data_IF_038006035466
#
_entry.id   IF_038006035466
#
_cell.length_a   1.000
_cell.length_b   1.000
_cell.length_c   1.000
_cell.angle_alpha   90.00
_cell.angle_beta   90.00
_cell.angle_gamma   90.00
#
_symmetry.space_group_name_H-M   'P 1'
#
loop_
_entity.id
_entity.type
_entity.pdbx_description
1 polymer ?
#
# COMPACT_ATOMS: atom_id res chain seq x y z
N UNK A 1 -1.96 -28.90 22.95
CA UNK A 1 -0.77 -29.50 21.66
C UNK A 1 -1.79 -29.78 20.93
N UNK A 2 -1.25 -29.19 19.45
CA UNK A 2 -2.05 -29.35 18.44
C UNK A 2 -0.93 -30.54 17.55
N UNK A 3 -1.40 -31.87 17.62
CA UNK A 3 -0.69 -32.86 16.85
C UNK A 3 -1.29 -32.43 15.23
N UNK A 4 -0.23 -31.90 14.95
CA UNK A 4 0.04 -32.01 13.04
C UNK A 4 -0.17 -33.15 12.55
N UNK A 5 -1.31 -33.99 12.34
CA UNK A 5 -1.49 -35.37 11.51
C UNK A 5 -0.61 -35.11 10.39
N UNK A 6 0.56 -35.49 9.75
CA UNK A 6 1.19 -35.71 8.20
C UNK A 6 0.11 -36.15 7.66
N UNK A 7 -0.62 -35.24 6.85
CA UNK A 7 -1.75 -35.62 5.95
C UNK A 7 -0.98 -35.68 4.79
N UNK A 8 -0.78 -36.77 4.21
CA UNK A 8 0.15 -36.80 2.81
C UNK A 8 -0.33 -36.64 1.23
N UNK A 9 -1.36 -35.99 1.57
CA UNK A 9 -2.30 -34.99 0.62
C UNK A 9 -1.92 -33.44 0.74
N UNK A 10 -0.87 -33.29 -0.91
CA UNK A 10 0.01 -31.93 -1.12
C UNK A 10 -1.20 -30.68 -1.00
N UNK A 11 -2.15 -31.41 -1.08
CA UNK A 11 -4.05 -30.40 -1.38
C UNK A 11 -4.77 -30.50 -0.11
N UNK A 12 -4.20 -30.54 1.16
CA UNK A 12 -4.27 -30.54 1.93
C UNK A 12 -4.34 -29.25 3.09
N UNK A 13 -5.37 -28.98 3.81
CA UNK A 13 -5.59 -27.55 4.89
C UNK A 13 -4.08 -27.46 5.53
N UNK A 14 -3.79 -28.27 6.40
CA UNK A 14 -2.51 -28.79 6.67
C UNK A 14 -1.67 -28.13 6.10
N UNK A 15 -0.91 -28.43 4.45
CA UNK A 15 -0.18 -27.82 3.88
C UNK A 15 0.06 -26.33 3.26
N UNK A 16 -1.56 -26.00 3.05
CA UNK A 16 -1.74 -24.84 2.65
C UNK A 16 -1.07 -23.84 4.11
N UNK A 17 -1.82 -24.40 4.84
CA UNK A 17 -1.72 -23.55 6.22
C UNK A 17 0.31 -23.00 6.35
N UNK A 18 0.85 -24.34 6.31
CA UNK A 18 2.17 -24.45 6.23
C UNK A 18 2.73 -23.31 5.36
N UNK A 19 2.49 -23.50 4.19
CA UNK A 19 2.91 -22.85 3.02
C UNK A 19 2.40 -21.18 2.88
N UNK A 20 1.42 -21.13 4.08
CA UNK A 20 0.53 -19.57 4.09
C UNK A 20 1.41 -19.03 4.88
N UNK A 21 1.90 -19.95 6.24
CA UNK A 21 2.69 -19.35 7.39
C UNK A 21 4.13 -18.47 7.10
N UNK A 22 4.79 -19.90 5.98
CA UNK A 22 6.11 -19.34 5.27
C UNK A 22 6.39 -17.83 4.58
N UNK A 23 4.76 -17.72 3.99
CA UNK A 23 4.93 -16.30 3.36
C UNK A 23 4.84 -15.20 4.67
N UNK A 24 3.61 -15.21 5.57
CA UNK A 24 4.02 -13.95 6.64
C UNK A 24 4.33 -13.94 6.93
N UNK A 25 5.58 -14.77 7.42
CA UNK A 25 7.41 -15.10 8.02
C UNK A 25 8.38 -13.99 7.39
N UNK A 26 7.65 -13.81 6.26
CA UNK A 26 8.77 -12.53 5.17
C UNK A 26 8.14 -11.26 5.05
N UNK A 27 6.86 -11.19 5.11
CA UNK A 27 6.05 -9.77 5.06
C UNK A 27 4.73 -10.22 4.97
N UNK A 28 3.94 -9.02 5.49
CA UNK A 28 3.11 -8.84 6.01
C UNK A 28 2.48 -9.07 4.05
N UNK A 29 0.74 -9.76 4.38
CA UNK A 29 -0.03 -10.13 3.03
C UNK A 29 -1.67 -9.43 3.19
N UNK A 30 -2.14 -9.05 2.16
CA UNK A 30 -3.30 -8.90 2.34
C UNK A 30 -4.11 -10.44 2.19
N UNK A 31 -5.64 -10.52 2.43
CA UNK A 31 -6.21 -11.64 2.26
C UNK A 31 -6.27 -11.92 0.75
N UNK A 32 -6.25 -10.94 -0.36
CA UNK A 32 -6.16 -11.13 -1.77
C UNK A 32 -4.84 -11.84 -2.02
N UNK A 33 -3.42 -11.26 -1.96
CA UNK A 33 -2.46 -11.36 -1.74
C UNK A 33 -2.01 -13.31 -1.27
N UNK A 34 -2.79 -13.80 -0.13
CA UNK A 34 -2.80 -14.65 0.43
C UNK A 34 -3.59 -15.61 -0.85
N UNK A 35 -4.53 -15.31 -0.87
CA UNK A 35 -5.51 -15.93 -1.58
C UNK A 35 -5.09 -16.76 -3.30
N UNK A 36 -4.21 -15.65 -3.65
CA UNK A 36 -3.44 -15.53 -5.19
C UNK A 36 -2.34 -16.73 -5.00
N UNK A 37 -1.78 -16.11 -3.80
CA UNK A 37 -0.38 -17.04 -3.87
C UNK A 37 -0.50 -18.64 -3.62
N UNK A 38 -1.35 -18.66 -2.64
CA UNK A 38 -2.15 -20.31 -2.12
C UNK A 38 -2.82 -20.88 -3.92
N UNK A 39 -3.23 -20.08 -4.72
CA UNK A 39 -3.52 -20.83 -5.67
C UNK A 39 -2.32 -21.17 -6.84
N UNK A 40 -1.89 -19.94 -6.92
CA UNK A 40 -0.22 -20.08 -7.56
C UNK A 40 0.78 -21.29 -7.02
N UNK A 41 0.38 -21.67 -5.85
CA UNK A 41 0.74 -22.41 -5.47
C UNK A 41 0.57 -23.90 -6.04
N UNK A 42 -0.43 -23.80 -6.32
CA UNK A 42 -1.61 -25.76 -7.04
C UNK A 42 -2.66 -26.03 -5.72
N UNK A 43 -2.41 -25.07 -4.90
CA UNK A 43 -3.76 -25.76 -3.97
C UNK A 43 -5.07 -25.12 -4.42
N UNK A 44 -6.28 -26.62 -4.13
CA UNK A 44 -7.82 -25.76 -4.49
C UNK A 44 -7.84 -24.69 -4.12
N UNK A 45 -9.02 -23.87 -4.91
CA UNK A 45 -9.88 -22.63 -4.66
C UNK A 45 -10.50 -22.83 -3.24
N UNK A 46 -11.20 -23.77 -3.00
CA UNK A 46 -11.87 -24.11 -1.40
C UNK A 46 -10.85 -24.02 -0.39
N UNK A 47 -9.95 -24.82 -0.37
CA UNK A 47 -8.83 -24.90 0.38
C UNK A 47 -7.75 -23.36 0.49
N UNK A 48 -7.71 -22.86 -0.50
CA UNK A 48 -7.41 -21.33 -0.29
C UNK A 48 -8.08 -20.63 0.62
N UNK A 49 -9.24 -20.93 0.22
CA UNK A 49 -10.37 -19.53 0.82
C UNK A 49 -10.40 -19.79 2.11
N UNK A 50 -10.51 -21.17 2.91
CA UNK A 50 -10.60 -21.74 4.19
C UNK A 50 -9.52 -21.64 4.72
N UNK A 51 -8.45 -21.35 4.30
CA UNK A 51 -7.31 -21.43 5.00
C UNK A 51 -6.92 -19.79 5.12
N UNK A 52 -7.31 -18.78 4.20
CA UNK A 52 -7.53 -17.21 4.11
C UNK A 52 -8.47 -17.11 5.49
N UNK A 53 -9.38 -17.84 5.30
CA UNK A 53 -10.33 -17.29 6.54
C UNK A 53 -9.90 -17.88 8.15
N UNK A 54 -9.44 -18.80 8.05
CA UNK A 54 -9.06 -19.43 9.35
C UNK A 54 -7.66 -18.68 9.77
N UNK A 55 -6.60 -17.87 9.02
CA UNK A 55 -5.94 -16.92 9.51
C UNK A 55 -6.16 -15.80 9.75
N UNK A 56 -6.84 -15.21 9.49
CA UNK A 56 -7.58 -13.76 9.05
C UNK A 56 -8.60 -14.46 10.75
N UNK A 57 -9.51 -14.73 11.03
CA UNK A 57 -10.29 -15.28 12.39
C UNK A 57 -8.90 -15.42 13.09
N UNK A 58 -8.06 -15.88 13.40
CA UNK A 58 -7.13 -15.78 14.06
C UNK A 58 -6.04 -14.67 14.16
N UNK A 59 -6.32 -13.58 13.51
CA UNK A 59 -5.92 -12.24 13.76
C UNK A 59 -4.08 -12.23 12.90
N UNK A 60 -4.00 -13.56 11.96
CA UNK A 60 -2.77 -13.33 11.14
C UNK A 60 -2.76 -12.54 9.98
N UNK A 61 -3.91 -12.37 9.38
CA UNK A 61 -4.44 -11.54 8.29
C UNK A 61 -5.49 -10.66 8.81
N UNK A 62 -4.79 -9.40 8.55
CA UNK A 62 -5.98 -8.05 8.46
C UNK A 62 -5.57 -7.00 8.00
N UNK A 63 -6.45 -6.81 6.67
CA UNK A 63 -6.18 -5.96 6.10
C UNK A 63 -6.37 -4.45 6.04
N UNK A 64 -6.85 -3.88 7.31
CA UNK A 64 -7.36 -3.00 8.15
C UNK A 64 -6.01 -2.38 8.08
N UNK A 65 -5.76 -3.15 9.78
CA UNK A 65 -4.06 -3.00 9.85
C UNK A 65 -2.88 -2.83 9.26
N UNK A 66 -3.15 -3.62 7.91
CA UNK A 66 -2.30 -3.61 6.81
C UNK A 66 -2.87 -2.27 6.07
N UNK A 67 -3.40 -1.91 5.62
CA UNK A 67 -3.85 -0.55 5.24
C UNK A 67 -2.93 0.26 5.83
N UNK A 68 -3.49 0.84 7.37
CA UNK A 68 -3.30 1.62 8.10
C UNK A 68 -1.22 1.61 8.19
N UNK A 69 -0.88 0.35 8.52
CA UNK A 69 0.68 0.78 7.84
C UNK A 69 1.27 1.30 6.66
N UNK A 70 0.56 0.63 5.29
CA UNK A 70 0.64 0.93 4.43
C UNK A 70 0.41 2.58 4.00
N UNK A 71 -0.71 3.17 4.46
CA UNK A 71 -0.58 4.52 4.78
C UNK A 71 0.74 5.51 5.72
N UNK A 72 0.98 5.04 6.93
CA UNK A 72 2.04 5.46 7.09
C UNK A 72 3.51 5.11 6.39
N UNK A 73 3.36 4.31 5.59
CA UNK A 73 4.79 3.80 4.97
C UNK A 73 4.83 4.64 3.73
N UNK A 74 3.47 4.84 3.55
CA UNK A 74 4.06 5.91 2.13
C UNK A 74 3.86 7.12 2.26
N UNK A 75 3.22 8.09 3.17
CA UNK A 75 3.06 9.20 3.46
C UNK A 75 4.33 9.62 4.54
N UNK A 76 5.39 8.86 5.07
CA UNK A 76 6.65 9.08 6.01
C UNK A 76 7.84 8.75 5.21
N UNK A 77 7.71 7.59 4.94
CA UNK A 77 9.00 7.00 3.83
C UNK A 77 8.62 7.21 2.38
N UNK A 78 7.80 7.14 1.62
CA UNK A 78 7.90 6.51 0.55
C UNK A 78 7.71 8.72 0.06
N UNK A 79 7.17 8.91 0.50
CA UNK A 79 6.52 10.86 0.44
C UNK A 79 5.64 10.77 -0.48
N UNK A 80 4.81 9.82 -0.14
CA UNK A 80 3.71 9.65 -1.86
C UNK A 80 2.10 10.13 -1.46
N UNK A 81 1.62 11.18 -2.23
CA UNK A 81 0.13 11.17 -2.30
C UNK A 81 -0.99 10.59 -2.19
N UNK A 82 -1.99 10.66 -2.05
CA UNK A 82 -3.21 10.11 -1.31
C UNK A 82 -3.71 9.18 -2.99
N UNK A 83 -3.62 10.14 -4.19
CA UNK A 83 -3.50 8.87 -5.45
C UNK A 83 -2.74 7.91 -5.64
N UNK A 84 -1.29 7.68 -5.26
CA UNK A 84 -0.76 6.89 -5.16
C UNK A 84 -1.10 5.29 -4.23
N UNK A 85 -0.90 6.05 -2.98
CA UNK A 85 -1.31 5.39 -1.90
C UNK A 85 -2.45 4.49 -1.98
N UNK A 86 -3.94 4.89 -2.73
CA UNK A 86 -5.31 4.64 -3.03
C UNK A 86 -4.46 3.47 -4.03
N UNK A 87 -4.13 3.73 -4.74
CA UNK A 87 -3.95 2.89 -6.33
C UNK A 87 -2.86 1.60 -5.31
N UNK A 88 -2.08 1.68 -4.42
CA UNK A 88 -1.28 0.63 -3.72
C UNK A 88 -2.34 -0.19 -3.33
N UNK A 89 -3.31 0.46 -2.39
CA UNK A 89 -4.37 -0.61 -1.73
C UNK A 89 -4.71 -1.22 -2.56
N UNK A 90 -5.58 -0.90 -3.82
CA UNK A 90 -6.28 -1.30 -4.48
C UNK A 90 -5.35 -2.56 -5.46
N UNK A 91 -3.85 -2.51 -5.74
CA UNK A 91 -2.76 -3.32 -6.41
C UNK A 91 -3.28 -4.52 -5.05
N UNK A 92 -2.86 -4.42 -4.03
CA UNK A 92 -2.89 -5.21 -2.81
C UNK A 92 -3.96 -5.82 -2.63
N UNK A 93 -5.33 -5.66 -3.15
CA UNK A 93 -6.15 -6.27 -3.62
C UNK A 93 -7.11 -6.20 -2.42
N UNK A 94 -6.92 -4.92 -1.39
CA UNK A 94 -7.41 -4.48 -0.24
C UNK A 94 -9.37 -3.61 -0.22
N UNK A 95 -10.15 -4.30 0.01
CA UNK A 95 -11.51 -3.79 -0.18
C UNK A 95 -11.71 -2.41 -0.24
N UNK A 96 -12.98 -1.82 -0.88
CA UNK A 96 -12.65 -0.63 -0.95
C UNK A 96 -13.56 0.19 0.08
N UNK A 97 -14.28 -0.74 1.36
CA UNK A 97 -14.34 0.13 2.18
C UNK A 97 -13.30 0.35 2.78
N UNK A 98 -12.32 -0.36 3.23
CA UNK A 98 -11.19 -0.53 3.89
C UNK A 98 -10.27 0.60 3.35
N UNK A 99 -10.04 0.63 2.20
CA UNK A 99 -9.64 1.69 2.07
C UNK A 99 -10.31 3.39 1.88
N UNK A 100 -11.66 2.99 1.92
CA UNK A 100 -12.19 4.58 2.20
C UNK A 100 -12.09 5.19 3.40
N UNK A 101 -12.02 3.88 4.41
CA UNK A 101 -11.56 4.18 5.85
C UNK A 101 -10.23 4.80 6.27
N UNK A 102 -9.66 4.07 5.69
CA UNK A 102 -7.97 4.61 5.83
C UNK A 102 -7.98 5.83 4.96
N UNK A 103 -8.23 5.97 4.01
CA UNK A 103 -8.10 7.19 3.23
C UNK A 103 -8.65 8.34 3.76
N UNK A 104 -9.65 8.00 4.52
CA UNK A 104 -10.78 9.47 5.29
C UNK A 104 -9.84 9.69 6.55
N UNK A 105 -9.29 8.74 7.13
CA UNK A 105 -8.02 9.08 8.14
C UNK A 105 -7.21 10.10 7.76
N UNK A 106 -6.54 10.52 6.54
CA UNK A 106 -5.39 11.04 6.36
C UNK A 106 -5.72 12.35 6.34
N UNK A 107 -5.23 13.56 7.05
CA UNK A 107 -5.11 14.66 7.20
C UNK A 107 -4.83 15.75 6.11
N UNK A 108 -6.01 16.27 5.22
CA UNK A 108 -5.35 17.47 4.38
C UNK A 108 -4.23 18.28 4.16
N UNK A 109 -4.02 18.60 5.46
CA UNK A 109 -2.68 19.04 6.11
C UNK A 109 -1.65 18.55 6.18
N UNK A 110 -1.85 17.42 6.44
CA UNK A 110 -0.68 16.79 6.08
C UNK A 110 0.06 16.43 4.79
N UNK A 111 -1.09 16.05 4.41
CA UNK A 111 -0.86 16.14 3.03
C UNK A 111 -0.07 16.75 1.97
N UNK A 112 -0.60 18.50 2.54
CA UNK A 112 -0.57 19.44 2.05
C UNK A 112 1.51 19.98 2.68
N UNK A 113 1.76 19.66 3.57
CA UNK A 113 2.72 19.69 4.41
C UNK A 113 3.72 18.73 3.26
N UNK A 114 3.61 17.55 3.41
CA UNK A 114 4.24 16.74 2.61
C UNK A 114 4.88 17.16 1.21
N UNK A 115 3.63 17.63 0.63
CA UNK A 115 3.72 18.03 -0.89
C UNK A 115 4.42 19.35 -1.02
N UNK A 116 4.92 20.53 0.33
CA UNK A 116 5.36 21.19 0.09
C UNK A 116 6.90 20.99 0.68
N UNK A 117 7.29 19.98 1.62
CA UNK A 117 8.70 19.22 1.68
C UNK A 117 9.26 18.78 0.68
N UNK A 118 8.50 17.85 -0.50
CA UNK A 118 8.42 17.21 -1.64
C UNK A 118 8.92 18.51 -2.63
N UNK A 119 8.26 19.38 -2.53
CA UNK A 119 8.70 20.55 -3.24
C UNK A 119 9.82 21.47 -3.56
N UNK A 120 10.13 21.63 -2.25
CA UNK A 120 11.17 22.18 -1.81
C UNK A 120 12.89 21.51 -2.17
N UNK A 121 12.28 19.88 -1.90
CA UNK A 121 13.46 19.29 -1.94
C UNK A 121 13.79 19.13 -3.35
N UNK A 122 12.76 19.33 -3.95
CA UNK A 122 12.84 18.96 -6.31
C UNK A 122 13.25 20.09 -6.48
N UNK A 123 12.79 21.45 -6.15
CA UNK A 123 13.40 22.53 -6.10
C UNK A 123 14.38 22.94 -6.19
N UNK A 124 15.29 22.21 -4.89
CA UNK A 124 16.67 22.32 -4.52
C UNK A 124 17.51 21.88 -5.38
N UNK A 125 17.12 20.86 -6.33
CA UNK A 125 17.54 19.75 -7.08
C UNK A 125 17.77 20.84 -8.51
N UNK A 126 17.00 21.81 -8.63
CA UNK A 126 16.99 22.34 -10.31
C UNK A 126 17.71 23.34 -10.58
N UNK A 127 18.28 23.56 -11.40
CA UNK A 127 19.26 24.32 -11.95
C UNK A 127 18.59 26.31 -11.40
N UNK A 128 19.54 26.86 -11.06
CA UNK A 128 18.90 27.88 -10.28
C UNK A 128 18.70 29.02 -10.79
N UNK A 129 19.20 29.10 -12.13
CA UNK A 129 18.61 29.95 -13.43
C UNK A 129 18.51 29.69 -14.43
N UNK A 130 16.85 28.61 -14.06
CA UNK A 130 16.07 28.08 -14.68
C UNK A 130 14.68 28.78 -14.67
N UNK A 131 14.11 29.20 -15.47
CA UNK A 131 13.02 30.30 -15.21
C UNK A 131 11.93 29.51 -14.50
N UNK A 132 10.93 30.27 -13.86
CA UNK A 132 9.90 30.23 -13.07
C UNK A 132 8.78 29.09 -13.98
N UNK A 133 8.81 28.93 -15.24
CA UNK A 133 7.52 28.37 -15.81
C UNK A 133 8.13 27.19 -16.05
N UNK A 134 9.25 26.97 -16.62
CA UNK A 134 9.74 25.55 -16.70
C UNK A 134 9.98 24.57 -14.92
N UNK A 135 10.34 25.28 -14.27
CA UNK A 135 10.43 25.02 -12.66
C UNK A 135 9.08 24.39 -11.98
N UNK A 136 7.85 25.35 -12.72
CA UNK A 136 6.52 25.51 -11.86
C UNK A 136 6.57 23.74 -12.64
N UNK A 137 6.36 23.62 -14.53
CA UNK A 137 6.30 22.33 -15.14
C UNK A 137 6.78 21.09 -14.56
N UNK A 138 8.04 21.05 -14.39
CA UNK A 138 8.85 19.80 -13.65
C UNK A 138 8.28 19.97 -12.83
N UNK A 139 8.34 20.82 -11.64
CA UNK A 139 7.88 20.00 -10.10
C UNK A 139 6.38 19.35 -9.92
N UNK A 140 5.30 20.38 -10.81
CA UNK A 140 3.88 19.82 -10.85
C UNK A 140 4.06 18.41 -11.90
N UNK A 141 4.91 18.17 -12.60
CA UNK A 141 5.19 16.95 -13.79
C UNK A 141 5.48 15.48 -12.06
N UNK A 142 6.48 16.08 -11.34
CA UNK A 142 7.14 15.28 -10.38
C UNK A 142 6.14 15.08 -9.65
N UNK A 143 5.38 15.78 -9.04
CA UNK A 143 4.28 15.68 -7.57
C UNK A 143 2.97 14.64 -8.14
N UNK A 144 2.64 15.27 -9.69
CA UNK A 144 1.45 13.93 -10.03
C UNK A 144 2.32 12.53 -10.08
N UNK A 145 3.62 12.72 -10.39
CA UNK A 145 3.98 11.06 -10.67
C UNK A 145 4.07 10.64 -8.90
N UNK A 146 4.42 11.35 -8.05
CA UNK A 146 4.41 11.01 -6.60
C UNK A 146 2.53 11.06 -5.91
N UNK A 147 1.64 11.12 -6.47
CA UNK A 147 0.16 11.20 -6.45
C UNK A 147 -0.55 12.14 -5.98
N UNK A 148 0.20 13.43 -5.74
CA UNK A 148 -0.64 14.72 -5.08
C UNK A 148 -1.48 14.90 -6.41
N UNK A 149 -2.37 15.45 -5.75
CA UNK A 149 -3.61 16.01 -5.79
C UNK A 149 -3.49 17.57 -7.08
N UNK A 150 -4.21 17.76 -7.93
CA UNK A 150 -4.16 19.26 -8.51
C UNK A 150 -4.04 19.85 -8.21
N UNK A 151 -4.77 20.19 -7.33
CA UNK A 151 -5.23 21.59 -6.35
C UNK A 151 -4.08 21.42 -5.37
N UNK A 152 -3.67 20.96 -4.46
CA UNK A 152 -2.46 20.46 -3.72
C UNK A 152 -1.11 20.90 -4.38
N UNK A 153 -0.96 20.53 -5.55
CA UNK A 153 0.15 21.07 -6.44
C UNK A 153 0.03 22.22 -6.60
N UNK A 154 -1.09 23.34 -6.93
CA UNK A 154 -1.54 24.16 -7.48
C UNK A 154 -0.65 25.33 -6.71
N UNK A 155 -1.25 25.04 -5.06
CA UNK A 155 -1.58 25.90 -4.27
C UNK A 155 0.16 25.77 -3.70
N UNK A 156 0.92 24.69 -3.45
CA UNK A 156 2.26 24.47 -3.50
C UNK A 156 3.15 25.65 -4.09
N UNK A 157 2.88 25.37 -5.62
CA UNK A 157 3.93 26.01 -6.81
C UNK A 157 3.19 27.26 -6.25
N UNK A 158 2.43 27.90 -6.38
CA UNK A 158 2.23 29.43 -6.09
C UNK A 158 2.65 30.39 -4.45
N UNK A 159 3.25 29.57 -3.93
CA UNK A 159 3.51 30.09 -2.59
C UNK A 159 5.44 30.03 -2.59
N UNK A 160 5.69 28.93 -3.52
CA UNK A 160 7.43 28.53 -3.33
C UNK A 160 8.08 29.29 -4.47
N UNK A 161 7.03 29.29 -6.20
CA UNK A 161 7.28 30.47 -7.06
C UNK A 161 7.17 30.88 -7.48
#
# INVERSE_FOLDING_TARGET
MFKIVPTKDPDSLAAAKSHAFKLLSRRWYSQAELMQRLQQKGFDTNVCKNTVELLKEYGYVDDTQLAAREVERCLHEKKLGPKRLQLRLQQRGIAPEIIGQVMSSISMESVQQLCVEETKRKLASLPPDLDNYKKRARLGAFLLRRGFELECINRCLRELI
#
